data_IF_963860844920
#
_entry.id   IF_963860844920
#
_cell.length_a   1.000
_cell.length_b   1.000
_cell.length_c   1.000
_cell.angle_alpha   90.00
_cell.angle_beta   90.00
_cell.angle_gamma   90.00
#
_symmetry.space_group_name_H-M   'P 1'
#
loop_
_entity.id
_entity.type
_entity.pdbx_description
1 polymer ?
#
# COMPACT_ATOMS: atom_id res chain seq x y z
N UNK A 1 -27.26 -20.77 17.57
CA UNK A 1 -26.70 -19.27 17.48
C UNK A 1 -25.70 -19.46 16.23
N UNK A 2 -26.33 -19.15 15.33
CA UNK A 2 -25.84 -19.15 13.41
C UNK A 2 -24.93 -17.89 13.56
N UNK A 3 -23.66 -18.85 12.76
CA UNK A 3 -22.47 -18.01 12.26
C UNK A 3 -22.76 -17.29 11.47
N UNK A 4 -22.97 -15.99 11.46
CA UNK A 4 -22.64 -14.30 10.38
C UNK A 4 -21.87 -15.25 9.23
N UNK A 5 -22.29 -15.56 8.14
CA UNK A 5 -20.95 -15.89 7.21
C UNK A 5 -20.31 -13.91 6.89
N UNK A 6 -19.11 -13.99 7.79
CA UNK A 6 -18.27 -13.07 8.10
C UNK A 6 -18.06 -12.61 6.50
N UNK A 7 -18.13 -11.26 5.94
CA UNK A 7 -17.53 -11.07 4.83
C UNK A 7 -16.21 -11.10 4.75
N UNK A 8 -15.36 -11.77 3.96
CA UNK A 8 -13.90 -11.61 4.01
C UNK A 8 -13.61 -9.93 3.69
N UNK A 9 -14.13 -9.43 2.98
CA UNK A 9 -13.57 -7.99 2.86
C UNK A 9 -14.42 -7.05 3.93
N UNK A 10 -14.96 -7.40 5.18
CA UNK A 10 -14.95 -6.39 5.86
C UNK A 10 -14.13 -5.92 6.94
N UNK A 11 -13.13 -6.38 7.06
CA UNK A 11 -11.95 -5.72 6.92
C UNK A 11 -11.28 -4.39 6.54
N UNK A 12 -11.94 -4.15 5.38
CA UNK A 12 -11.70 -2.74 4.92
C UNK A 12 -12.82 -2.39 4.16
N UNK A 13 -13.55 -1.13 5.45
CA UNK A 13 -14.69 -1.36 5.09
C UNK A 13 -14.87 0.11 4.59
N UNK A 14 -13.91 0.85 4.66
CA UNK A 14 -13.64 2.28 3.29
C UNK A 14 -12.70 2.41 2.83
N UNK A 15 -12.53 1.81 1.66
CA UNK A 15 -11.17 1.28 0.81
C UNK A 15 -11.16 2.42 0.67
N UNK A 16 -9.38 2.71 0.91
CA UNK A 16 -8.90 4.19 0.45
C UNK A 16 -7.90 3.81 -0.87
N UNK A 17 -7.71 2.58 -1.22
CA UNK A 17 -6.58 2.13 -2.45
C UNK A 17 -7.12 0.87 -2.61
N UNK A 18 -6.53 0.44 -3.96
CA UNK A 18 -7.01 -0.68 -4.18
C UNK A 18 -5.77 -1.04 -5.59
N UNK A 19 -5.11 -2.11 -5.40
CA UNK A 19 -4.23 -2.83 -6.84
C UNK A 19 -4.40 -3.84 -6.31
N UNK A 20 -4.40 -4.53 -8.22
CA UNK A 20 -3.99 -5.85 -8.19
C UNK A 20 -3.22 -6.68 -8.40
N UNK A 21 -3.02 -7.95 -8.47
CA UNK A 21 -1.97 -8.99 -9.48
C UNK A 21 -2.22 -9.99 -10.02
N UNK A 22 -2.46 -9.48 -11.40
CA UNK A 22 -3.88 -10.20 -12.27
C UNK A 22 -3.51 -11.30 -12.30
N UNK A 23 -2.01 -11.96 -12.67
CA UNK A 23 -1.41 -12.94 -12.74
C UNK A 23 -1.42 -13.75 -11.62
N UNK A 24 -1.33 -13.63 -10.67
CA UNK A 24 -1.38 -14.41 -9.44
C UNK A 24 -2.77 -14.52 -8.66
N UNK A 25 -3.79 -13.54 -9.54
CA UNK A 25 -5.14 -13.62 -8.77
C UNK A 25 -5.15 -12.65 -7.18
N UNK A 26 -4.65 -11.64 -7.33
CA UNK A 26 -4.06 -11.48 -6.21
C UNK A 26 -5.02 -9.75 -5.64
N UNK A 27 -5.54 -9.61 -4.61
CA UNK A 27 -6.33 -7.94 -4.79
C UNK A 27 -5.68 -6.91 -3.49
N UNK A 28 -5.02 -6.19 -3.40
CA UNK A 28 -4.45 -5.93 -2.45
C UNK A 28 -5.60 -4.49 -1.87
N UNK A 29 -5.54 -4.18 -0.79
CA UNK A 29 -6.33 -3.12 -0.27
C UNK A 29 -6.20 -2.27 0.62
N UNK A 30 -5.92 -1.14 1.09
CA UNK A 30 -5.99 -0.28 1.96
C UNK A 30 -6.62 0.66 2.39
N UNK A 31 -7.50 0.36 3.91
CA UNK A 31 -8.44 0.95 4.01
C UNK A 31 -8.21 2.45 4.80
N UNK A 32 -8.99 3.33 5.06
CA UNK A 32 -8.76 4.67 5.60
C UNK A 32 -8.45 4.72 7.19
N UNK A 33 -7.15 5.15 7.16
CA UNK A 33 -7.17 5.33 8.82
C UNK A 33 -8.19 6.28 9.27
N UNK A 34 -8.80 6.01 10.62
CA UNK A 34 -9.93 6.18 11.33
C UNK A 34 -8.49 6.96 12.67
N UNK A 35 -9.86 7.73 13.19
CA UNK A 35 -9.01 8.54 14.38
C UNK A 35 -8.55 7.80 15.32
N UNK A 36 -7.02 7.77 15.59
CA UNK A 36 -6.62 6.63 16.49
C UNK A 36 -6.43 4.90 16.04
N UNK A 37 -6.50 4.81 14.93
CA UNK A 37 -6.99 3.02 14.01
C UNK A 37 -5.57 3.61 12.94
N UNK A 38 -4.71 3.00 12.88
CA UNK A 38 -3.97 2.52 12.13
C UNK A 38 -4.52 1.96 10.84
N UNK A 39 -3.81 2.33 9.36
CA UNK A 39 -4.76 2.38 8.15
C UNK A 39 -4.31 0.72 8.42
N UNK A 40 -5.49 -0.40 8.05
CA UNK A 40 -5.43 -1.69 7.43
C UNK A 40 -5.22 -1.56 6.18
N UNK A 41 -4.02 -2.70 5.79
CA UNK A 41 -3.99 -2.96 4.62
C UNK A 41 -3.77 -4.24 4.15
N UNK A 42 -5.01 -5.15 3.73
CA UNK A 42 -4.92 -6.83 3.51
C UNK A 42 -4.77 -6.87 2.17
N UNK A 43 -4.22 -8.40 1.90
CA UNK A 43 -4.21 -8.74 0.64
C UNK A 43 -4.84 -9.81 0.20
N UNK A 44 -5.73 -9.67 -0.39
CA UNK A 44 -7.16 -11.82 -0.48
C UNK A 44 -6.19 -12.01 -1.51
N UNK A 45 -5.95 -13.47 -2.00
CA UNK A 45 -6.37 -14.42 -2.82
C UNK A 45 -8.00 -13.95 -3.43
N UNK A 46 -8.05 -13.82 -4.58
CA UNK A 46 -9.85 -13.43 -5.29
C UNK A 46 -9.88 -14.58 -6.01
N UNK A 47 -9.61 -15.64 -5.32
CA UNK A 47 -10.13 -17.10 -5.50
C UNK A 47 -10.47 -17.95 -4.22
N UNK A 48 -9.36 -17.41 -3.52
CA UNK A 48 -9.98 -17.81 -1.84
C UNK A 48 -9.73 -16.35 -0.95
N UNK A 49 -11.10 -15.89 -1.04
CA UNK A 49 -10.57 -14.33 -0.30
C UNK A 49 -10.54 -14.97 1.59
N UNK A 50 -10.94 -15.96 2.09
CA UNK A 50 -10.51 -16.56 3.59
C UNK A 50 -8.26 -16.07 3.59
N UNK A 51 -8.17 -17.19 2.20
CA UNK A 51 -6.27 -16.62 2.43
C UNK A 51 -5.93 -15.52 2.40
N UNK A 52 -5.63 -14.14 3.96
CA UNK A 52 -5.74 -13.30 3.86
C UNK A 52 -4.04 -12.69 4.70
N UNK A 53 -3.92 -11.90 4.06
CA UNK A 53 -3.08 -10.91 4.88
C UNK A 53 -2.93 -9.43 5.04
N UNK A 54 -3.09 -9.18 6.70
CA UNK A 54 -3.43 -8.34 7.40
C UNK A 54 -2.02 -7.60 7.54
N UNK A 55 -1.94 -5.96 7.21
CA UNK A 55 -0.82 -5.22 7.81
C UNK A 55 -1.38 -4.03 8.26
N UNK A 56 -0.84 -3.59 9.21
CA UNK A 56 -1.10 -1.69 9.95
C UNK A 56 -0.58 -0.80 9.24
N UNK A 57 0.05 0.38 8.83
CA UNK A 57 0.16 1.19 8.71
C UNK A 57 0.07 2.58 9.78
N UNK A 58 1.31 3.33 10.05
CA UNK A 58 1.24 4.59 10.94
C UNK A 58 -0.05 5.62 10.18
N UNK A 59 0.62 5.78 9.15
CA UNK A 59 0.30 6.77 7.97
C UNK A 59 -1.01 6.44 7.02
N UNK A 60 -1.57 7.16 6.63
CA UNK A 60 -2.62 7.25 5.40
C UNK A 60 -1.70 6.49 4.08
N UNK A 61 -2.01 5.12 3.79
CA UNK A 61 -1.32 4.62 2.71
C UNK A 61 -2.08 5.49 1.05
N UNK A 62 -0.49 5.44 0.36
CA UNK A 62 -0.89 6.50 -0.62
C UNK A 62 -0.63 5.85 -2.52
N UNK A 63 0.48 4.67 -1.63
CA UNK A 63 0.84 3.74 -3.20
C UNK A 63 0.83 2.36 -2.69
N UNK A 64 0.49 1.61 -3.35
CA UNK A 64 0.85 0.20 -3.10
C UNK A 64 1.40 -0.91 -4.75
N UNK A 65 2.32 -1.11 -4.64
CA UNK A 65 3.10 -2.34 -5.70
C UNK A 65 3.81 -3.77 -5.43
N UNK A 66 2.88 -4.45 -6.04
CA UNK A 66 3.28 -5.73 -5.89
C UNK A 66 4.08 -6.49 -7.03
N UNK A 67 5.31 -6.86 -5.80
CA UNK A 67 6.64 -7.26 -6.96
C UNK A 67 6.21 -8.36 -8.24
N UNK A 68 6.70 -8.28 -9.09
CA UNK A 68 6.23 -8.77 -10.09
C UNK A 68 7.08 -10.48 -10.32
N UNK A 69 7.97 -10.67 -8.89
CA UNK A 69 8.36 -12.18 -9.53
C UNK A 69 8.04 -12.90 -7.84
N UNK A 70 8.81 -12.13 -6.70
CA UNK A 70 8.35 -12.07 -4.85
C UNK A 70 7.25 -12.12 -4.72
N UNK A 71 6.53 -12.69 -3.77
CA UNK A 71 5.56 -12.77 -3.08
C UNK A 71 5.81 -11.74 -2.13
N UNK A 72 6.23 -10.36 -2.46
CA UNK A 72 6.16 -9.08 -1.85
C UNK A 72 4.93 -7.67 -2.32
N UNK A 73 4.65 -7.06 -1.18
CA UNK A 73 4.06 -5.76 -1.87
C UNK A 73 4.66 -4.66 -0.80
N UNK A 74 5.52 -3.94 -1.37
CA UNK A 74 5.52 -2.64 -1.08
C UNK A 74 4.15 -1.59 -1.10
N UNK A 75 4.42 -1.07 -0.33
CA UNK A 75 3.19 -0.23 0.64
C UNK A 75 3.71 1.15 0.79
N UNK A 76 3.70 2.60 0.30
CA UNK A 76 3.95 3.57 0.32
C UNK A 76 2.57 4.18 1.13
N UNK A 77 3.00 4.95 2.27
CA UNK A 77 2.23 5.71 3.27
C UNK A 77 2.81 6.87 3.26
N UNK A 78 2.07 7.92 4.21
CA UNK A 78 2.27 9.00 4.68
C UNK A 78 1.11 10.74 4.74
N UNK A 79 1.44 11.57 4.69
CA UNK A 79 0.98 12.65 5.53
C UNK A 79 1.59 13.59 5.16
N UNK A 80 1.28 15.67 5.01
CA UNK A 80 1.33 16.35 5.65
C UNK A 80 1.12 16.54 7.07
N UNK A 81 2.41 16.99 8.23
CA UNK A 81 1.66 17.10 9.31
C UNK A 81 0.96 18.51 9.85
N UNK A 82 0.76 19.33 8.56
CA UNK A 82 -0.34 20.13 8.74
C UNK A 82 0.62 21.73 8.55
N UNK A 83 1.79 21.25 9.45
CA UNK A 83 2.60 22.64 10.02
C UNK A 83 3.92 22.77 9.01
N UNK A 84 5.01 21.69 8.60
CA UNK A 84 6.32 21.42 7.71
C UNK A 84 6.70 20.21 7.31
N UNK A 85 6.39 19.53 7.96
CA UNK A 85 7.02 17.72 7.78
C UNK A 85 6.10 16.93 6.64
N UNK A 86 6.37 16.35 5.57
CA UNK A 86 5.72 15.34 5.02
C UNK A 86 6.50 13.76 5.47
N UNK A 87 5.49 13.55 6.00
CA UNK A 87 5.80 12.47 7.11
C UNK A 87 5.27 11.10 6.39
N UNK A 88 6.11 9.95 6.71
CA UNK A 88 5.58 8.36 6.06
C UNK A 88 6.60 6.98 6.24
N UNK A 89 6.16 6.14 5.47
CA UNK A 89 6.84 4.92 5.50
C UNK A 89 7.15 4.12 4.23
N UNK A 90 8.24 3.75 3.89
CA UNK A 90 7.92 2.53 2.55
C UNK A 90 8.68 1.08 3.51
N UNK A 91 7.18 0.31 3.74
CA UNK A 91 6.74 -1.05 3.75
C UNK A 91 6.95 -1.96 3.16
N UNK A 92 7.69 -2.72 3.43
CA UNK A 92 7.82 -4.48 2.76
C UNK A 92 7.11 -5.01 3.35
N UNK A 93 5.84 -5.74 2.51
CA UNK A 93 5.49 -6.71 3.57
C UNK A 93 5.57 -8.39 2.84
N UNK A 94 5.92 -9.35 3.28
CA UNK A 94 6.15 -10.54 2.74
C UNK A 94 4.89 -11.18 2.98
N UNK A 95 4.23 -11.71 1.63
CA UNK A 95 2.93 -12.34 1.48
C UNK A 95 2.82 -13.81 1.81
N UNK A 96 4.22 -14.21 2.23
CA UNK A 96 3.62 -15.50 2.50
C UNK A 96 3.79 -16.18 4.06
N UNK A 97 4.51 -14.71 4.65
CA UNK A 97 4.77 -14.81 6.33
C UNK A 97 3.86 -13.45 6.97
N UNK A 98 3.05 -12.61 6.46
CA UNK A 98 2.80 -11.71 6.76
C UNK A 98 3.94 -10.29 7.20
N UNK A 99 5.46 -11.02 7.73
CA UNK A 99 6.02 -9.98 8.17
C UNK A 99 5.86 -8.75 7.09
N UNK A 100 6.14 -7.51 8.10
CA UNK A 100 6.43 -6.73 7.05
C UNK A 100 7.51 -5.62 7.97
N UNK A 101 8.35 -4.86 7.46
CA UNK A 101 9.52 -4.03 7.42
C UNK A 101 9.37 -2.86 7.04
N UNK A 102 9.68 -1.71 7.36
CA UNK A 102 9.64 0.14 7.30
C UNK A 102 11.42 -0.07 6.69
N UNK A 103 11.29 0.35 5.73
CA UNK A 103 12.88 0.36 4.95
C UNK A 103 13.43 1.97 4.89
N UNK A 104 12.84 2.41 5.23
CA UNK A 104 13.56 4.49 5.24
C UNK A 104 14.35 4.03 6.46
N UNK A 105 15.17 4.89 6.65
CA UNK A 105 16.04 4.93 7.95
C UNK A 105 15.73 5.77 9.29
N UNK A 106 15.04 6.87 8.97
CA UNK A 106 14.44 7.60 9.66
C UNK A 106 13.22 7.60 10.75
N UNK A 107 13.07 7.90 11.56
CA UNK A 107 11.53 7.35 12.08
C UNK A 107 10.42 8.29 11.82
N UNK A 108 10.43 9.58 11.50
CA UNK A 108 9.61 10.49 10.70
C UNK A 108 9.70 9.58 9.66
N UNK A 109 10.74 9.21 9.02
CA UNK A 109 10.28 9.26 7.37
C UNK A 109 10.23 9.93 6.43
N UNK A 110 9.40 9.58 5.38
CA UNK A 110 9.45 10.96 4.42
C UNK A 110 8.15 10.14 3.54
N UNK A 111 7.05 11.20 3.01
CA UNK A 111 5.96 10.53 2.40
C UNK A 111 5.98 9.95 0.93
N UNK A 112 5.68 8.85 0.99
CA UNK A 112 5.54 8.16 -0.60
C UNK A 112 4.68 8.56 -0.82
N UNK A 113 4.23 8.76 -2.16
CA UNK A 113 3.27 9.06 -2.93
C UNK A 113 2.80 8.23 -4.42
N UNK A 114 4.03 7.54 -5.35
CA UNK A 114 3.86 6.59 -5.70
C UNK A 114 4.97 5.58 -5.87
N UNK A 115 4.87 4.04 -5.77
CA UNK A 115 5.59 3.06 -6.33
C UNK A 115 5.53 2.45 -7.44
N UNK A 116 6.65 2.04 -8.69
CA UNK A 116 6.73 1.21 -9.27
C UNK A 116 7.31 0.49 -9.38
N UNK A 117 7.24 -1.29 -9.87
CA UNK A 117 8.62 -1.79 -9.54
C UNK A 117 8.76 -1.68 -11.71
N UNK A 118 9.85 -1.52 -11.99
CA UNK A 118 10.72 -0.69 -13.10
C UNK A 118 11.24 -2.45 -13.47
N UNK A 119 11.45 -3.38 -12.67
CA UNK A 119 11.92 -4.84 -12.91
C UNK A 119 11.67 -5.69 -11.82
N UNK A 120 12.24 -6.76 -11.76
CA UNK A 120 12.40 -7.89 -10.45
C UNK A 120 13.66 -7.27 -9.30
N UNK A 121 14.57 -6.15 -9.75
CA UNK A 121 15.54 -5.61 -9.32
C UNK A 121 15.31 -4.08 -8.38
N UNK A 122 14.45 -3.25 -9.14
CA UNK A 122 14.47 -1.87 -9.47
C UNK A 122 12.68 -1.71 -9.00
N UNK A 123 13.15 -0.80 -7.97
CA UNK A 123 11.61 -0.15 -7.37
C UNK A 123 11.90 1.22 -7.67
N UNK A 124 10.89 2.26 -8.45
CA UNK A 124 11.37 3.68 -8.54
C UNK A 124 10.16 4.32 -7.51
N UNK A 125 10.32 5.11 -6.70
CA UNK A 125 9.61 5.84 -6.06
C UNK A 125 9.59 7.34 -5.84
N UNK A 126 8.12 7.91 -5.86
CA UNK A 126 7.94 9.08 -5.69
C UNK A 126 7.67 9.35 -4.74
N UNK A 127 8.61 10.27 -3.68
CA UNK A 127 8.65 10.91 -2.26
C UNK A 127 7.78 12.07 -2.48
N UNK A 128 7.01 12.88 -1.46
CA UNK A 128 7.08 14.39 -1.67
C UNK A 128 8.33 14.87 -0.91
N UNK A 129 8.90 16.26 -0.81
CA UNK A 129 10.04 16.82 -0.26
C UNK A 129 10.33 16.35 1.09
N UNK A 130 11.20 16.59 1.84
CA UNK A 130 10.81 16.41 3.21
C UNK A 130 10.17 17.54 4.10
N UNK A 131 9.98 18.53 4.00
CA UNK A 131 9.68 19.74 3.98
C UNK A 131 9.01 20.44 2.96
N UNK A 132 7.83 21.70 3.73
CA UNK A 132 7.93 22.84 2.54
C UNK A 132 8.31 24.08 3.09
N UNK A 133 9.41 24.46 4.15
CA UNK A 133 9.71 24.97 4.83
C UNK A 133 10.43 25.85 3.56
N UNK A 134 10.00 27.32 2.97
CA UNK A 134 10.28 28.18 1.86
C UNK A 134 10.14 27.67 0.57
N UNK A 135 9.45 26.43 0.66
CA UNK A 135 9.43 25.77 -0.63
C UNK A 135 7.79 25.91 -0.68
N UNK A 136 7.09 26.31 -1.40
CA UNK A 136 5.70 26.41 -1.65
C UNK A 136 5.25 25.28 -2.88
N UNK A 137 6.24 24.78 -3.62
CA UNK A 137 6.27 24.00 -4.68
C UNK A 137 6.25 22.39 -4.20
N UNK A 138 6.52 22.27 -2.20
CA UNK A 138 6.95 20.82 -2.39
C UNK A 138 5.45 20.52 -2.07
N UNK A 139 4.44 20.82 -2.16
CA UNK A 139 3.23 20.51 -2.01
C UNK A 139 2.51 19.99 -3.31
N UNK A 140 3.25 20.45 -4.27
CA UNK A 140 2.84 19.82 -5.71
C UNK A 140 3.75 19.03 -6.48
N UNK A 141 5.11 18.99 -6.09
CA UNK A 141 6.31 18.36 -6.28
C UNK A 141 6.37 17.35 -5.43
N UNK A 142 7.27 16.71 -5.91
CA UNK A 142 8.01 15.14 -5.64
C UNK A 142 9.34 14.97 -5.92
N UNK A 143 10.26 13.99 -5.30
CA UNK A 143 11.35 13.22 -6.14
C UNK A 143 11.16 11.95 -6.46
N UNK A 144 11.77 11.46 -7.75
CA UNK A 144 11.24 10.31 -8.09
C UNK A 144 13.04 9.27 -7.64
N UNK A 145 13.22 8.49 -6.78
CA UNK A 145 14.46 8.22 -6.40
C UNK A 145 14.15 6.40 -6.73
N UNK A 146 14.93 5.74 -7.54
CA UNK A 146 15.55 4.23 -8.31
C UNK A 146 16.35 3.78 -7.16
N UNK A 147 15.76 2.69 -6.48
CA UNK A 147 16.23 1.72 -5.76
C UNK A 147 16.40 0.72 -6.48
N UNK A 148 18.18 -0.02 -6.41
CA UNK A 148 18.42 -1.03 -6.98
C UNK A 148 18.75 -2.53 -5.70
N UNK A 149 17.95 -3.34 -5.88
CA UNK A 149 18.09 -4.62 -4.72
C UNK A 149 18.48 -5.96 -5.54
N UNK A 150 19.79 -6.77 -5.28
CA UNK A 150 19.33 -8.02 -5.84
C UNK A 150 18.52 -9.09 -5.46
N UNK A 151 18.51 -8.58 -4.21
CA UNK A 151 17.21 -9.49 -3.53
C UNK A 151 16.49 -8.56 -2.36
N UNK A 152 15.06 -8.74 -2.89
CA UNK A 152 14.11 -7.51 -2.46
C UNK A 152 12.83 -8.94 -1.21
N UNK A 153 13.59 -9.80 -0.80
CA UNK A 153 13.27 -10.07 -0.03
C UNK A 153 14.02 -10.44 1.43
N UNK A 154 15.31 -10.19 1.38
CA UNK A 154 16.52 -10.11 2.00
C UNK A 154 16.92 -8.58 2.69
N UNK A 155 16.02 -7.70 1.94
CA UNK A 155 16.23 -6.05 2.44
C UNK A 155 16.21 -6.03 3.97
N UNK A 156 17.12 -5.64 4.63
CA UNK A 156 17.01 -5.18 5.75
C UNK A 156 16.26 -3.74 5.80
N UNK A 157 15.41 -3.93 7.58
CA UNK A 157 14.66 -2.47 7.80
C UNK A 157 15.76 -1.54 7.95
N UNK A 158 14.78 0.01 7.66
CA UNK A 158 15.72 0.82 7.48
C UNK A 158 17.33 1.01 7.04
N UNK A 159 17.12 0.51 5.54
CA UNK A 159 18.61 0.51 5.10
C UNK A 159 18.09 1.57 3.69
N UNK A 160 17.18 1.92 3.81
CA UNK A 160 17.02 3.48 2.56
C UNK A 160 17.53 4.60 3.53
N UNK A 161 18.45 5.37 3.09
CA UNK A 161 18.90 5.92 3.54
C UNK A 161 17.88 8.09 2.60
N UNK A 162 18.65 9.36 3.45
CA UNK A 162 18.36 10.30 2.35
C UNK A 162 19.50 10.31 1.24
N UNK A 163 20.60 10.05 1.10
CA UNK A 163 20.93 9.79 -0.26
C UNK A 163 20.44 9.31 -1.52
N UNK A 164 19.76 7.55 -0.93
CA UNK A 164 19.20 6.70 -1.79
C UNK A 164 17.68 7.55 -1.82
N UNK A 165 17.17 8.37 -1.10
CA UNK A 165 16.19 8.97 -2.27
C UNK A 165 15.79 10.13 -2.34
N UNK A 166 17.11 11.01 -2.72
CA UNK A 166 17.58 12.11 -2.98
C UNK A 166 17.49 12.19 -4.47
N UNK A 167 16.07 11.58 -5.22
CA UNK A 167 15.79 11.78 -6.62
C UNK A 167 15.72 13.02 -7.37
N UNK A 168 15.31 13.53 -8.59
CA UNK A 168 14.96 14.66 -9.53
C UNK A 168 13.90 14.77 -8.94
N UNK A 169 13.44 15.84 -9.09
CA UNK A 169 12.23 16.95 -8.97
C UNK A 169 11.47 16.80 -9.86
N UNK A 170 10.19 16.08 -9.06
CA UNK A 170 9.14 15.95 -10.63
C UNK A 170 7.92 16.82 -10.09
N UNK A 171 6.76 16.84 -10.90
CA UNK A 171 5.70 17.39 -10.55
C UNK A 171 4.88 15.81 -10.25
N UNK A 172 4.04 16.03 -8.86
CA UNK A 172 3.90 15.32 -7.96
C UNK A 172 1.97 14.89 -7.71
N UNK A 173 1.16 15.07 -8.64
CA UNK A 173 -0.17 14.64 -8.84
C UNK A 173 -0.70 14.02 -7.45
N UNK A 174 -1.61 14.19 -6.67
CA UNK A 174 -2.06 13.26 -5.33
C UNK A 174 -3.30 13.18 -5.78
N UNK A 175 -3.48 12.30 -6.83
CA UNK A 175 -5.55 12.28 -6.87
C UNK A 175 -5.79 11.19 -5.60
N UNK A 176 -7.28 11.24 -5.48
CA UNK A 176 -8.11 10.56 -4.80
C UNK A 176 -8.16 9.13 -5.24
N UNK A 177 -8.06 8.17 -4.75
CA UNK A 177 -7.99 6.89 -5.08
C UNK A 177 -9.14 5.98 -4.86
N UNK A 178 -10.53 6.68 -3.96
CA UNK A 178 -11.42 5.96 -3.28
C UNK A 178 -11.90 5.55 -4.35
N UNK A 179 -12.57 6.30 -5.04
CA UNK A 179 -13.44 5.20 -6.20
C UNK A 179 -13.12 4.67 -6.92
N UNK A 180 -12.03 4.66 -7.51
CA UNK A 180 -11.59 3.41 -7.95
C UNK A 180 -10.89 1.92 -7.02
N UNK A 181 -10.90 2.57 -5.97
CA UNK A 181 -10.73 1.36 -4.52
C UNK A 181 -12.04 0.70 -4.43
N UNK A 182 -13.03 1.66 -4.40
CA UNK A 182 -14.42 1.03 -3.96
C UNK A 182 -14.70 0.32 -5.12
N UNK A 183 -14.87 0.50 -6.66
CA UNK A 183 -15.24 -0.19 -7.72
C UNK A 183 -14.59 -1.41 -8.03
N UNK A 184 -13.07 -1.68 -7.27
CA UNK A 184 -12.60 -2.64 -7.77
C UNK A 184 -12.92 -3.94 -6.78
N UNK A 185 -13.05 -3.35 -5.50
CA UNK A 185 -13.12 -4.16 -4.45
C UNK A 185 -14.89 -4.76 -4.62
N UNK A 186 -16.24 -4.09 -5.12
CA UNK A 186 -17.16 -4.41 -5.55
C UNK A 186 -17.22 -5.06 -6.43
N UNK A 187 -16.33 -5.12 -8.04
CA UNK A 187 -16.13 -6.19 -8.60
C UNK A 187 -15.64 -8.12 -8.32
N UNK A 188 -15.09 -7.57 -7.31
CA UNK A 188 -14.05 -9.21 -7.05
C UNK A 188 -15.35 -9.37 -6.02
N UNK A 189 -15.93 -8.44 -5.41
CA UNK A 189 -17.06 -9.01 -4.40
C UNK A 189 -17.98 -10.04 -5.21
N UNK A 190 -18.62 -9.07 -6.02
CA UNK A 190 -19.33 -9.87 -7.06
C UNK A 190 -19.19 -10.55 -7.49
N UNK A 191 -17.94 -11.09 -8.33
CA UNK A 191 -17.43 -12.24 -8.96
C UNK A 191 -16.85 -13.30 -7.83
N UNK A 192 -16.54 -13.27 -7.08
CA UNK A 192 -16.79 -14.55 -5.56
C UNK A 192 -17.96 -14.96 -5.26
N UNK A 193 -18.99 -13.64 -5.03
CA UNK A 193 -20.39 -14.44 -5.11
C UNK A 193 -20.47 -15.14 -5.98
N UNK A 194 -20.69 -14.47 -7.48
CA UNK A 194 -21.05 -15.59 -8.70
C UNK A 194 -20.64 -16.95 -8.39
N UNK A 195 -19.23 -16.82 -7.71
CA UNK A 195 -18.85 -18.26 -8.19
C UNK A 195 -19.25 -19.26 -6.54
N UNK A 196 -19.21 -18.93 -5.65
CA UNK A 196 -19.88 -19.36 -4.42
C UNK A 196 -21.12 -19.43 -3.92
N UNK A 197 -22.14 -20.34 -5.16
CA UNK A 197 -23.55 -20.22 -4.71
C UNK A 197 -24.14 -20.84 -3.90
N UNK A 198 -23.07 -21.15 -3.08
CA UNK A 198 -23.79 -22.26 -1.79
C UNK A 198 -23.23 -21.67 0.00
N UNK A 199 -23.29 -20.64 -0.21
CA UNK A 199 -23.11 -19.85 1.07
C UNK A 199 -24.41 -19.19 1.80
N UNK A 200 -25.46 -19.65 0.86
CA UNK A 200 -26.96 -18.82 1.64
C UNK A 200 -27.64 -19.73 0.98
N UNK A 201 -27.88 -21.15 2.02
CA UNK A 201 -29.28 -21.96 1.79
C UNK A 201 -29.00 -22.62 3.28
N UNK A 202 -29.63 -22.29 3.50
CA UNK A 202 -30.19 -22.98 5.26
C UNK A 202 -31.29 -22.51 5.74
N UNK A 203 -32.51 -23.30 5.99
CA UNK A 203 -33.49 -22.46 6.58
C UNK A 203 -33.85 -22.16 8.11
#
# INVERSE_FOLDING_TARGET
MTGSGTDPFSAVADPALAVRDEERGLLAVAGRRAYAVPAPVVVFDTADPGRQVLTHSRFPVQAMAFHPRLPLLAVGTGRYDGGYFFEGELLLVHLGTGETRSLIEHEIGRQVLRLEWAGAHTLRILMAPPDDWQDRRARVEGHVAVVHRDDWAAVPARSLTGPDLAGPRVQAPRPDGREAARRMLAEVTAAWRARSPGRSAGP
#
